data_IF_891667101651
#
_entry.id   IF_891667101651
#
_cell.length_a   1.000
_cell.length_b   1.000
_cell.length_c   1.000
_cell.angle_alpha   90.00
_cell.angle_beta   90.00
_cell.angle_gamma   90.00
#
_symmetry.space_group_name_H-M   'P 1'
#
loop_
_entity.id
_entity.type
_entity.pdbx_description
1 polymer ?
#
# COMPACT_ATOMS: atom_id res chain seq x y z
N UNK A 1 -70.19 49.50 -6.87
CA UNK A 1 -69.83 47.85 -5.87
C UNK A 1 -68.35 46.92 -6.63
N UNK A 2 -67.51 47.62 -5.78
CA UNK A 2 -66.55 46.99 -6.14
C UNK A 2 -66.40 45.63 -5.00
N UNK A 3 -66.03 44.49 -5.70
CA UNK A 3 -65.83 43.57 -4.59
C UNK A 3 -64.54 43.11 -4.41
N UNK A 4 -63.95 43.39 -2.61
CA UNK A 4 -63.08 43.40 -2.60
C UNK A 4 -62.48 42.14 -2.60
N UNK A 5 -61.56 41.12 -3.13
CA UNK A 5 -60.90 39.52 -3.11
C UNK A 5 -59.88 39.72 -1.93
N UNK A 6 -60.28 38.90 -1.00
CA UNK A 6 -59.59 39.10 0.02
C UNK A 6 -58.65 37.96 -0.05
N UNK A 7 -57.24 37.57 -0.54
CA UNK A 7 -55.96 36.83 -0.89
C UNK A 7 -55.63 36.53 0.64
N UNK A 8 -56.02 35.54 0.75
CA UNK A 8 -55.58 33.87 2.10
C UNK A 8 -54.15 33.96 1.83
N UNK A 9 -53.06 34.59 2.46
CA UNK A 9 -51.87 34.58 2.57
C UNK A 9 -51.82 33.29 3.24
N UNK A 10 -51.34 31.98 3.16
CA UNK A 10 -50.89 30.73 3.34
C UNK A 10 -49.38 30.76 4.02
N UNK A 11 -49.35 31.11 5.03
CA UNK A 11 -47.38 31.01 6.28
C UNK A 11 -47.36 29.29 5.59
N UNK A 12 -46.51 28.89 5.03
CA UNK A 12 -45.99 27.71 4.92
C UNK A 12 -44.70 28.17 6.12
N UNK A 13 -45.30 27.56 7.20
CA UNK A 13 -44.13 27.38 8.56
C UNK A 13 -43.49 26.04 8.25
N UNK A 14 -41.99 26.14 7.89
CA UNK A 14 -41.30 25.46 7.33
C UNK A 14 -40.95 25.26 9.13
N UNK A 15 -41.55 24.08 9.52
CA UNK A 15 -40.81 23.21 10.47
C UNK A 15 -39.06 22.86 10.30
N UNK A 16 -38.24 23.09 11.01
CA UNK A 16 -36.59 22.80 11.07
C UNK A 16 -36.80 22.19 12.31
N UNK A 17 -37.58 20.59 12.11
CA UNK A 17 -37.40 19.74 12.71
C UNK A 17 -35.56 19.15 12.95
N UNK A 18 -35.30 19.42 14.20
CA UNK A 18 -34.18 18.25 14.69
C UNK A 18 -33.36 18.32 14.19
N UNK A 19 -32.08 18.52 14.19
CA UNK A 19 -30.42 17.95 13.86
C UNK A 19 -30.59 16.37 14.14
N UNK A 20 -30.93 15.72 13.66
CA UNK A 20 -30.57 13.96 13.43
C UNK A 20 -28.80 14.23 13.32
N UNK A 21 -27.91 14.71 14.41
CA UNK A 21 -26.13 14.32 14.38
C UNK A 21 -26.64 12.53 14.61
N UNK A 22 -26.54 11.95 13.43
CA UNK A 22 -26.48 10.40 13.70
C UNK A 22 -25.43 10.21 14.86
N UNK A 23 -25.88 9.55 16.56
CA UNK A 23 -25.01 9.66 17.39
C UNK A 23 -23.10 8.96 16.39
N UNK A 24 -22.41 9.34 16.34
CA UNK A 24 -21.10 9.01 15.65
C UNK A 24 -20.88 7.36 16.75
N UNK A 25 -20.93 6.59 16.26
CA UNK A 25 -20.86 5.34 17.02
C UNK A 25 -19.19 5.38 17.50
N UNK A 26 -18.85 5.98 18.37
CA UNK A 26 -17.29 5.54 19.21
C UNK A 26 -16.47 4.15 19.18
N UNK A 27 -17.48 2.90 19.23
CA UNK A 27 -17.39 2.08 19.27
C UNK A 27 -15.88 1.51 18.21
N UNK A 28 -16.70 2.10 16.98
CA UNK A 28 -15.97 1.49 15.66
C UNK A 28 -14.87 2.08 15.73
N UNK A 29 -14.31 3.31 15.95
CA UNK A 29 -13.30 4.00 16.35
C UNK A 29 -11.97 2.97 16.62
N UNK A 30 -12.58 2.14 17.91
CA UNK A 30 -11.37 1.45 18.78
C UNK A 30 -11.25 0.29 18.14
N UNK A 31 -12.08 0.06 17.03
CA UNK A 31 -12.16 -1.39 16.35
C UNK A 31 -10.67 -1.67 16.14
N UNK A 32 -9.94 -3.04 15.96
CA UNK A 32 -8.63 -3.17 15.42
C UNK A 32 -8.91 -3.49 13.93
N UNK A 33 -7.88 -2.80 13.49
CA UNK A 33 -8.44 -3.33 11.35
C UNK A 33 -8.15 -4.53 11.47
N UNK A 34 -7.78 -5.78 12.27
CA UNK A 34 -7.46 -7.45 11.75
C UNK A 34 -7.61 -7.60 12.89
N UNK A 35 -8.21 -8.91 13.25
CA UNK A 35 -8.98 -9.76 13.78
C UNK A 35 -7.50 -10.62 14.34
N UNK A 36 -6.17 -10.39 13.77
CA UNK A 36 -4.95 -11.14 13.94
C UNK A 36 -4.01 -9.81 14.47
N UNK A 37 -2.64 -10.00 15.01
CA UNK A 37 -1.42 -9.21 15.08
C UNK A 37 -0.88 -9.40 13.46
N UNK A 38 -0.40 -8.26 12.79
CA UNK A 38 0.11 -8.63 11.65
C UNK A 38 1.61 -8.86 11.55
N UNK A 39 2.18 -8.10 12.84
CA UNK A 39 3.58 -8.51 12.74
C UNK A 39 3.77 -9.88 13.67
N UNK A 40 3.17 -10.72 14.27
CA UNK A 40 3.18 -11.96 14.84
C UNK A 40 2.82 -12.37 13.56
N UNK A 41 1.66 -12.38 12.35
CA UNK A 41 1.56 -12.67 11.20
C UNK A 41 2.60 -12.94 10.54
N UNK A 42 4.08 -11.86 10.33
CA UNK A 42 5.13 -12.17 9.92
C UNK A 42 6.16 -13.07 10.32
N UNK A 43 6.33 -12.70 11.70
CA UNK A 43 7.08 -14.20 12.88
C UNK A 43 6.35 -15.16 12.29
N UNK A 44 5.20 -15.60 12.49
CA UNK A 44 4.83 -16.75 12.01
C UNK A 44 5.03 -17.74 10.84
N UNK A 45 5.48 -16.75 9.42
CA UNK A 45 5.75 -17.28 8.16
C UNK A 45 7.59 -17.07 8.41
N UNK A 46 7.91 -17.31 9.61
CA UNK A 46 9.18 -17.31 9.96
C UNK A 46 10.30 -16.03 9.05
N UNK A 47 9.37 -14.98 9.03
CA UNK A 47 10.04 -13.80 8.24
C UNK A 47 10.65 -13.16 9.41
N UNK A 48 12.40 -12.23 9.43
CA UNK A 48 12.69 -11.38 10.21
C UNK A 48 12.44 -9.79 9.57
N UNK A 49 12.15 -9.47 9.71
CA UNK A 49 12.43 -8.20 8.84
C UNK A 49 13.61 -7.51 8.93
N UNK A 50 14.47 -7.11 8.01
CA UNK A 50 15.61 -6.45 8.02
C UNK A 50 15.58 -5.06 8.23
N UNK A 51 16.79 -4.45 9.01
CA UNK A 51 17.32 -3.13 9.09
C UNK A 51 17.22 -2.37 7.69
N UNK A 52 16.37 -1.33 7.15
CA UNK A 52 15.77 -0.60 5.86
C UNK A 52 17.19 -0.47 5.83
N UNK A 53 17.87 0.02 4.47
CA UNK A 53 18.63 0.57 3.73
C UNK A 53 18.83 1.60 3.68
N UNK A 54 19.58 2.27 3.91
CA UNK A 54 19.82 4.07 3.61
C UNK A 54 19.59 4.22 2.30
N UNK A 55 19.03 5.44 2.16
CA UNK A 55 19.23 6.54 0.69
C UNK A 55 20.72 6.30 -0.32
N UNK A 56 20.67 5.59 -1.79
CA UNK A 56 21.74 5.84 -1.96
C UNK A 56 22.53 7.34 -2.49
N UNK A 57 21.12 8.33 -2.88
CA UNK A 57 21.28 9.62 -3.21
C UNK A 57 20.64 11.00 -2.55
N UNK A 58 19.67 12.21 -2.92
CA UNK A 58 19.33 12.28 -2.74
C UNK A 58 17.32 12.46 -2.34
N UNK A 59 16.84 11.24 -1.84
CA UNK A 59 15.79 11.01 -1.54
C UNK A 59 15.65 10.12 -0.60
N UNK A 60 14.14 10.39 -0.14
CA UNK A 60 14.07 9.34 1.37
C UNK A 60 13.29 8.07 0.78
N UNK A 61 13.37 7.33 1.96
CA UNK A 61 12.80 5.79 1.45
C UNK A 61 10.82 6.06 1.76
N UNK A 62 10.87 6.80 2.39
CA UNK A 62 9.26 7.36 2.43
C UNK A 62 8.84 9.00 2.84
N UNK A 63 7.35 8.77 1.63
CA UNK A 63 6.95 10.33 2.26
C UNK A 63 5.59 10.31 2.76
N UNK A 64 5.15 10.88 3.75
CA UNK A 64 4.14 10.71 4.19
C UNK A 64 3.42 11.98 3.77
N UNK A 65 1.71 11.49 3.31
CA UNK A 65 0.73 13.04 3.29
C UNK A 65 -0.59 12.46 3.40
N UNK A 66 -1.14 14.01 4.30
CA UNK A 66 -2.61 13.49 5.11
C UNK A 66 -3.58 14.25 4.46
N UNK A 67 -4.05 13.43 3.81
CA UNK A 67 -5.73 13.89 3.12
C UNK A 67 -6.80 14.06 4.04
N UNK A 68 -6.91 13.22 5.17
CA UNK A 68 -7.60 12.91 6.11
C UNK A 68 -7.30 13.18 7.41
N UNK A 69 -8.55 13.33 8.35
CA UNK A 69 -8.09 13.42 9.70
C UNK A 69 -7.90 12.20 10.19
N UNK A 70 -8.50 11.08 9.62
CA UNK A 70 -8.33 9.88 10.49
C UNK A 70 -6.70 8.67 10.11
N UNK A 71 -6.75 9.38 8.87
CA UNK A 71 -5.42 8.86 7.96
C UNK A 71 -4.73 9.26 7.06
N UNK A 72 -3.96 8.92 6.66
CA UNK A 72 -2.57 9.50 5.97
C UNK A 72 -2.17 8.23 4.96
N UNK A 73 -1.63 8.78 3.67
CA UNK A 73 -0.80 8.22 2.70
C UNK A 73 0.71 7.96 3.18
N UNK A 74 0.88 6.83 2.86
CA UNK A 74 2.81 6.57 2.95
C UNK A 74 3.06 6.20 1.63
N UNK A 75 4.30 7.02 1.04
CA UNK A 75 4.67 6.48 -0.32
C UNK A 75 5.73 6.19 -0.14
N UNK A 76 5.87 4.57 -0.43
CA UNK A 76 7.20 4.05 -0.24
C UNK A 76 7.98 4.16 -2.15
N UNK A 77 9.25 4.74 -1.92
CA UNK A 77 10.05 5.02 -2.83
C UNK A 77 10.61 3.33 -3.37
N UNK A 78 11.29 3.37 -4.55
CA UNK A 78 11.59 1.97 -5.34
C UNK A 78 12.43 1.32 -4.69
N UNK A 79 11.93 0.07 -4.12
CA UNK A 79 13.26 -0.89 -3.42
C UNK A 79 13.16 -2.53 -4.73
N UNK A 80 14.77 -2.42 -4.06
CA UNK A 80 14.92 -4.04 -4.91
C UNK A 80 15.27 -4.58 -3.78
N UNK A 81 15.52 -6.04 -4.23
CA UNK A 81 15.21 -7.36 -3.63
C UNK A 81 17.03 -6.86 -2.74
N UNK A 82 17.09 -6.80 -1.52
CA UNK A 82 18.05 -6.43 -0.56
C UNK A 82 18.35 -7.84 0.17
N UNK A 83 19.48 -8.36 0.30
CA UNK A 83 19.68 -9.62 1.25
C UNK A 83 20.21 -9.06 2.64
N UNK A 84 20.19 -9.55 3.51
CA UNK A 84 20.59 -9.31 4.97
C UNK A 84 22.25 -8.79 5.16
N UNK A 85 22.73 -9.51 3.73
CA UNK A 85 24.55 -9.12 4.01
C UNK A 85 24.65 -7.89 3.24
N UNK A 86 23.47 -7.08 2.70
CA UNK A 86 23.36 -5.96 1.73
C UNK A 86 23.54 -5.95 0.55
N UNK A 87 23.62 -7.42 0.07
CA UNK A 87 24.04 -7.49 -1.28
C UNK A 87 22.39 -7.07 -2.35
N UNK A 88 22.32 -7.41 -3.07
CA UNK A 88 21.27 -7.44 -4.21
C UNK A 88 20.64 -8.78 -4.77
N UNK A 89 19.66 -9.35 -4.73
CA UNK A 89 18.92 -10.60 -6.04
C UNK A 89 19.56 -9.50 -7.41
N UNK A 90 20.18 -10.01 -8.35
CA UNK A 90 20.45 -9.12 -9.33
C UNK A 90 20.44 -10.51 -10.51
N UNK A 91 19.79 -10.09 -11.92
CA UNK A 91 19.64 -10.56 -13.01
C UNK A 91 18.65 -9.87 -13.77
N UNK A 92 18.73 -11.00 -15.12
CA UNK A 92 17.46 -10.11 -15.93
C UNK A 92 16.47 -11.46 -16.49
N UNK A 93 15.17 -11.44 -16.31
CA UNK A 93 14.28 -11.91 -16.80
C UNK A 93 14.10 -12.33 -18.18
N UNK A 94 14.14 -13.43 -18.61
CA UNK A 94 14.57 -14.41 -19.95
C UNK A 94 15.91 -14.02 -20.69
N UNK A 95 16.95 -13.91 -19.47
CA UNK A 95 18.47 -14.14 -19.82
C UNK A 95 19.07 -15.36 -18.97
N UNK A 96 19.21 -14.51 -17.61
CA UNK A 96 20.11 -15.36 -16.43
C UNK A 96 19.57 -15.61 -15.51
N UNK A 97 17.89 -14.97 -15.52
CA UNK A 97 17.02 -15.36 -14.43
C UNK A 97 15.87 -16.66 -14.81
N UNK A 98 15.43 -17.14 -14.09
CA UNK A 98 13.94 -18.05 -14.52
C UNK A 98 12.81 -16.94 -13.47
N UNK A 99 12.11 -17.73 -13.81
CA UNK A 99 10.52 -17.29 -12.84
C UNK A 99 10.30 -16.78 -11.69
N UNK A 100 10.73 -18.04 -11.40
CA UNK A 100 10.63 -18.44 -9.69
C UNK A 100 11.81 -17.64 -9.00
N UNK A 101 12.94 -17.01 -9.77
CA UNK A 101 14.24 -16.67 -8.84
C UNK A 101 13.54 -15.20 -8.92
N UNK A 102 12.19 -14.75 -9.67
CA UNK A 102 12.41 -13.59 -10.51
C UNK A 102 10.98 -13.24 -9.21
N UNK A 103 10.31 -13.93 -9.04
CA UNK A 103 9.28 -14.26 -7.95
C UNK A 103 9.64 -14.08 -6.41
N UNK A 104 10.95 -14.71 -6.13
CA UNK A 104 11.59 -14.59 -4.79
C UNK A 104 12.11 -13.64 -4.48
N UNK A 105 12.83 -12.83 -5.69
CA UNK A 105 13.05 -11.40 -5.62
C UNK A 105 12.26 -10.29 -5.25
N UNK A 106 11.12 -10.49 -5.75
CA UNK A 106 9.93 -9.78 -5.83
C UNK A 106 9.17 -9.96 -4.19
N UNK A 107 8.71 -11.28 -3.29
CA UNK A 107 8.90 -11.04 -2.42
C UNK A 107 10.28 -10.57 -1.35
N UNK A 108 11.34 -11.47 -1.48
CA UNK A 108 12.53 -10.34 -0.47
C UNK A 108 12.05 -8.59 -0.66
N UNK A 109 11.93 -8.32 -1.97
CA UNK A 109 11.66 -6.62 -2.25
C UNK A 109 10.42 -6.53 -0.78
N UNK A 110 9.40 -7.23 -0.92
CA UNK A 110 8.25 -6.87 -0.42
C UNK A 110 8.94 -6.72 1.03
N UNK A 111 9.58 -7.58 1.52
CA UNK A 111 9.77 -7.90 2.88
C UNK A 111 10.75 -6.39 3.14
N UNK A 112 11.83 -6.19 2.43
CA UNK A 112 12.05 -4.62 2.55
C UNK A 112 11.08 -3.47 2.98
N UNK A 113 10.25 -3.91 1.86
CA UNK A 113 9.33 -2.68 1.99
C UNK A 113 8.47 -2.00 3.40
N UNK A 114 8.33 -3.61 3.94
CA UNK A 114 7.80 -3.81 5.21
C UNK A 114 8.62 -3.08 6.29
N UNK A 115 10.02 -3.59 6.21
CA UNK A 115 11.16 -2.96 7.12
C UNK A 115 10.90 -1.42 7.00
N UNK A 116 10.76 -0.74 5.70
CA UNK A 116 10.88 0.55 5.57
C UNK A 116 9.81 0.80 6.23
N UNK A 117 8.44 0.75 5.97
CA UNK A 117 6.96 0.90 6.94
C UNK A 117 7.20 0.76 7.66
N UNK A 118 7.51 -0.25 8.47
CA UNK A 118 7.85 -0.21 10.11
C UNK A 118 8.92 0.79 10.46
N UNK A 119 9.87 0.91 10.51
CA UNK A 119 10.59 2.16 10.62
C UNK A 119 9.89 3.47 10.18
N UNK A 120 8.85 3.52 9.24
CA UNK A 120 8.26 4.82 8.84
C UNK A 120 7.24 4.90 10.17
N UNK A 121 6.14 3.69 10.62
CA UNK A 121 5.21 3.92 11.12
C UNK A 121 4.65 3.53 12.40
N UNK A 122 5.95 2.35 12.92
CA UNK A 122 6.33 2.11 13.99
C UNK A 122 5.56 0.82 14.39
N UNK A 123 4.67 0.72 13.82
CA UNK A 123 3.35 -0.70 14.01
C UNK A 123 2.64 -0.80 12.51
N UNK A 124 2.83 -2.25 12.23
CA UNK A 124 2.48 -2.45 10.99
C UNK A 124 0.43 -2.84 10.83
N UNK A 125 0.35 -2.81 12.02
CA UNK A 125 -1.08 -2.96 12.22
C UNK A 125 -1.68 -1.81 12.04
N UNK A 126 -1.10 -0.63 11.72
CA UNK A 126 -1.76 0.65 11.11
C UNK A 126 -2.17 0.52 9.71
N UNK A 127 -1.67 -0.54 9.29
CA UNK A 127 -1.72 -0.23 7.82
C UNK A 127 -3.45 -0.50 7.36
N UNK A 128 -3.81 0.48 6.70
CA UNK A 128 -5.15 0.20 6.47
C UNK A 128 -5.79 -0.50 5.33
N UNK A 129 -4.85 -0.54 4.53
CA UNK A 129 -4.45 -0.62 3.04
C UNK A 129 -3.24 -0.58 2.01
N UNK A 130 -3.06 -1.44 1.14
CA UNK A 130 -2.15 -1.01 0.15
C UNK A 130 -3.14 -0.88 -1.02
N UNK A 131 -2.73 0.78 -1.62
CA UNK A 131 -3.59 0.87 -2.45
C UNK A 131 -2.92 0.72 -4.10
N UNK A 132 -1.65 0.95 -3.82
CA UNK A 132 -1.32 1.04 -5.55
C UNK A 132 0.10 0.33 -5.73
N UNK A 133 0.64 -0.30 -6.37
CA UNK A 133 2.31 -0.93 -6.75
C UNK A 133 2.56 -0.66 -7.74
N UNK A 134 3.77 -0.42 -8.10
CA UNK A 134 4.37 -0.49 -9.56
C UNK A 134 5.37 -1.51 -9.32
N UNK A 135 5.46 -2.55 -10.12
CA UNK A 135 6.60 -3.55 -10.20
C UNK A 135 7.23 -3.25 -11.24
N UNK A 136 8.74 -3.13 -11.57
CA UNK A 136 9.39 -2.74 -12.34
C UNK A 136 10.24 -4.52 -12.61
N UNK A 137 10.39 -5.19 -13.25
CA UNK A 137 11.14 -6.48 -13.71
C UNK A 137 12.41 -5.92 -15.25
N UNK A 138 13.41 -6.31 -14.71
CA UNK A 138 14.82 -6.60 -15.41
C UNK A 138 14.38 -7.27 -16.34
N UNK A 139 14.31 -6.88 -17.25
CA UNK A 139 13.55 -8.43 -18.79
C UNK A 139 14.12 -7.95 -19.99
N UNK A 140 14.39 -8.97 -20.65
CA UNK A 140 14.41 -9.28 -21.52
C UNK A 140 13.41 -8.37 -22.71
N UNK A 141 13.29 -7.80 -24.15
CA UNK A 141 12.60 -7.63 -25.07
C UNK A 141 11.15 -8.59 -25.01
N UNK A 142 11.63 -9.69 -25.07
CA UNK A 142 10.46 -10.75 -25.22
C UNK A 142 9.74 -11.85 -24.55
N UNK A 143 10.32 -11.26 -23.28
CA UNK A 143 9.70 -11.32 -21.78
C UNK A 143 8.81 -10.91 -21.54
N UNK A 144 7.79 -11.40 -21.54
CA UNK A 144 6.38 -11.12 -20.83
C UNK A 144 5.30 -11.86 -19.95
N UNK A 145 6.24 -11.93 -18.86
CA UNK A 145 5.79 -12.82 -17.90
C UNK A 145 5.65 -12.15 -16.55
N UNK A 146 6.02 -10.45 -16.81
CA UNK A 146 5.91 -9.74 -15.74
C UNK A 146 5.52 -9.97 -14.44
N UNK A 147 3.92 -10.30 -14.85
CA UNK A 147 2.64 -10.31 -13.69
C UNK A 147 3.25 -11.55 -12.63
N UNK A 148 3.71 -12.60 -13.41
CA UNK A 148 4.22 -13.80 -12.89
C UNK A 148 5.45 -13.58 -11.64
N UNK A 149 6.16 -12.92 -11.97
CA UNK A 149 7.34 -12.21 -11.25
C UNK A 149 7.01 -11.60 -9.98
N UNK A 150 5.86 -10.48 -9.91
CA UNK A 150 5.55 -9.10 -9.24
C UNK A 150 4.39 -9.78 -8.44
N UNK A 151 3.71 -11.62 -8.25
CA UNK A 151 3.01 -11.99 -8.04
C UNK A 151 4.13 -12.26 -6.43
N UNK A 152 5.33 -12.32 -6.88
CA UNK A 152 5.96 -12.74 -5.74
C UNK A 152 5.76 -11.35 -4.32
N UNK A 153 5.96 -10.40 -4.87
CA UNK A 153 5.17 -9.56 -3.73
C UNK A 153 4.01 -9.26 -3.32
N UNK A 154 3.57 -9.25 -4.49
CA UNK A 154 1.28 -9.22 -3.64
C UNK A 154 0.79 -10.58 -3.31
N UNK A 155 1.27 -11.97 -3.89
CA UNK A 155 0.66 -12.93 -2.53
C UNK A 155 1.47 -12.48 -1.44
N UNK A 156 2.37 -12.50 -1.03
CA UNK A 156 3.08 -11.84 0.23
C UNK A 156 2.44 -10.93 1.38
N UNK A 157 2.21 -9.96 -0.04
CA UNK A 157 1.62 -9.03 1.07
C UNK A 157 -0.06 -9.42 1.37
N UNK A 158 -0.31 -9.99 0.80
CA UNK A 158 -1.79 -10.58 0.71
C UNK A 158 -2.20 -12.05 1.88
N UNK A 159 -0.80 -12.43 1.85
CA UNK A 159 -0.49 -13.77 3.21
C UNK A 159 -0.35 -12.66 4.56
N UNK A 160 0.26 -12.18 4.42
CA UNK A 160 0.22 -10.59 5.59
C UNK A 160 -0.86 -9.62 6.10
N UNK A 161 -1.51 -9.21 4.97
CA UNK A 161 -2.63 -8.50 5.20
C UNK A 161 -3.94 -8.52 4.94
N UNK A 162 -4.06 -10.31 4.30
CA UNK A 162 -5.47 -10.35 3.50
C UNK A 162 -6.04 -9.44 2.65
N UNK A 163 -7.16 -9.38 2.71
CA UNK A 163 -8.00 -8.39 1.66
C UNK A 163 -7.55 -6.90 1.91
N UNK A 164 -7.09 -6.07 3.09
CA UNK A 164 -6.33 -4.93 3.09
C UNK A 164 -4.66 -5.29 2.40
N UNK A 165 -4.41 -6.27 1.99
CA UNK A 165 -2.63 -6.40 1.26
C UNK A 165 -3.64 -6.32 -0.42
N UNK A 166 -4.51 -6.60 -1.10
CA UNK A 166 -5.46 -6.58 -1.99
C UNK A 166 -5.28 -5.24 -2.79
N UNK A 167 -4.34 -5.21 -3.68
CA UNK A 167 -3.88 -3.62 -4.25
C UNK A 167 -4.23 -3.61 -5.53
N UNK A 168 -4.20 -2.20 -6.18
CA UNK A 168 -4.05 -2.20 -7.95
C UNK A 168 -2.39 -2.07 -8.26
N UNK A 169 -2.59 -3.00 -9.15
CA UNK A 169 -0.68 -3.07 -9.60
C UNK A 169 -0.82 -2.80 -11.37
N UNK A 170 0.54 -2.41 -11.32
CA UNK A 170 1.08 -2.16 -12.75
C UNK A 170 2.17 -3.00 -12.67
N UNK A 171 2.63 -4.00 -13.48
CA UNK A 171 3.64 -4.75 -13.62
C UNK A 171 4.40 -4.90 -15.07
N UNK A 172 5.39 -4.07 -15.00
CA UNK A 172 6.21 -3.85 -16.72
C UNK A 172 7.63 -4.22 -16.47
N UNK A 173 8.05 -4.37 -17.60
CA UNK A 173 9.37 -4.61 -17.86
C UNK A 173 10.32 -3.67 -18.30
N UNK A 174 11.44 -3.40 -17.89
CA UNK A 174 12.28 -2.59 -17.68
C UNK A 174 13.36 -3.12 -18.57
N UNK A 175 14.06 -2.35 -19.28
CA UNK A 175 15.56 -2.78 -20.40
C UNK A 175 16.28 -2.77 -19.73
N UNK A 176 16.63 -2.05 -18.31
CA UNK A 176 17.33 -2.26 -17.00
C UNK A 176 16.97 -1.50 -16.15
N UNK A 177 17.60 -2.06 -14.74
CA UNK A 177 17.21 -1.70 -13.57
C UNK A 177 18.48 -1.02 -13.02
N UNK A 178 18.73 -0.16 -11.82
CA UNK A 178 19.61 0.22 -11.66
C UNK A 178 20.55 -1.19 -10.50
N UNK A 179 21.88 -0.84 -10.43
CA UNK A 179 22.92 -1.92 -10.12
C UNK A 179 22.48 -3.76 -11.09
N UNK A 180 21.99 -3.97 -11.39
CA UNK A 180 21.38 -4.53 -12.26
C UNK A 180 20.17 -5.51 -11.51
N UNK A 181 19.25 -4.74 -10.59
CA UNK A 181 18.53 -5.59 -9.54
C UNK A 181 17.22 -6.15 -10.36
N UNK A 182 16.78 -7.51 -10.15
CA UNK A 182 15.78 -8.22 -10.66
C UNK A 182 14.61 -7.68 -10.71
N UNK A 183 14.03 -6.69 -9.40
CA UNK A 183 12.95 -6.33 -9.54
C UNK A 183 13.13 -5.01 -8.72
N UNK A 184 12.30 -3.95 -9.04
CA UNK A 184 12.22 -2.79 -8.29
C UNK A 184 10.89 -2.09 -8.13
N UNK A 185 9.95 -2.18 -6.65
CA UNK A 185 8.80 -1.36 -6.44
C UNK A 185 8.45 -1.09 -5.71
N UNK A 186 7.27 0.00 -6.18
CA UNK A 186 7.17 1.52 -5.57
C UNK A 186 5.65 0.58 -4.88
N UNK A 187 5.30 1.42 -3.69
CA UNK A 187 3.98 1.12 -3.16
C UNK A 187 3.45 2.62 -2.44
N UNK A 188 1.89 2.90 -2.67
CA UNK A 188 0.80 3.59 -1.52
C UNK A 188 0.49 2.48 -0.91
N UNK A 189 0.82 3.31 0.50
CA UNK A 189 -0.24 2.84 1.26
C UNK A 189 -1.50 3.53 2.22
N UNK A 190 -2.42 3.38 2.75
CA UNK A 190 -3.10 4.06 3.49
C UNK A 190 -2.82 3.74 5.03
N UNK A 191 -2.52 4.23 6.07
CA UNK A 191 -2.48 4.06 7.45
C UNK A 191 -3.09 4.70 8.14
N UNK A 192 -3.32 4.03 9.32
CA UNK A 192 -4.49 5.13 10.38
C UNK A 192 -3.70 6.07 10.95
N UNK A 193 -3.44 6.93 11.84
CA UNK A 193 -3.54 7.86 12.60
C UNK A 193 -3.10 7.52 14.14
#
# INVERSE_FOLDING_TARGET
>A
MEKIKCLFLILFLVNCTSNDREAVDYSLMNKPLYDYDVEEKIKQLNIELPTPGEPIANYVPTVRFSETKNSMLVYVSGTGPRKENGDYLTGRLGDDMTIEEGYDAAKLTGINILASLKKEIGDLNKIKRFVKDIGMVNSTADFYQQPAVINGFSDFIVEVFGDRGKHARSAVGMVSLPSNIAVEIEVVVEVIK
#
